data_IF_767213698883
#
_entry.id   IF_767213698883
#
_cell.length_a   1.000
_cell.length_b   1.000
_cell.length_c   1.000
_cell.angle_alpha   90.00
_cell.angle_beta   90.00
_cell.angle_gamma   90.00
#
_symmetry.space_group_name_H-M   'P 1'
#
loop_
_entity.id
_entity.type
_entity.pdbx_description
1 polymer ?
#
# COMPACT_ATOMS: atom_id res chain seq x y z
N UNK A 1 34.59 -41.00 -50.80
CA UNK A 1 34.18 -41.26 -49.78
C UNK A 1 33.84 -39.60 -49.49
N UNK A 2 32.80 -39.88 -49.40
CA UNK A 2 31.84 -38.09 -49.29
C UNK A 2 31.95 -37.50 -48.29
N UNK A 3 32.43 -35.97 -47.75
CA UNK A 3 32.78 -36.00 -46.49
C UNK A 3 31.65 -34.89 -46.21
N UNK A 4 30.81 -35.63 -45.01
CA UNK A 4 29.27 -34.92 -44.83
C UNK A 4 29.98 -34.05 -43.91
N UNK A 5 29.52 -32.45 -44.08
CA UNK A 5 29.96 -31.17 -43.51
C UNK A 5 28.60 -30.77 -42.71
N UNK A 6 28.61 -31.07 -41.26
CA UNK A 6 27.63 -30.98 -39.99
C UNK A 6 27.30 -29.41 -39.69
N UNK A 7 26.93 -28.68 -40.63
CA UNK A 7 26.87 -26.85 -39.94
C UNK A 7 25.51 -27.25 -38.93
N UNK A 8 26.58 -27.00 -37.33
CA UNK A 8 25.37 -26.83 -36.21
C UNK A 8 24.80 -25.58 -36.04
N UNK A 9 23.23 -25.12 -36.64
CA UNK A 9 22.97 -23.70 -36.44
C UNK A 9 22.77 -23.29 -34.90
N UNK A 10 23.68 -22.78 -34.72
CA UNK A 10 23.80 -22.34 -33.21
C UNK A 10 22.22 -21.55 -33.15
N UNK A 11 21.66 -21.83 -32.30
CA UNK A 11 19.74 -21.75 -31.37
C UNK A 11 20.36 -20.81 -30.65
N UNK A 12 20.75 -19.68 -30.94
CA UNK A 12 20.67 -18.69 -29.66
C UNK A 12 18.97 -18.74 -29.00
N UNK A 13 18.97 -19.58 -28.44
CA UNK A 13 17.46 -19.05 -27.59
C UNK A 13 17.51 -17.92 -26.60
N UNK A 14 16.66 -16.88 -26.73
CA UNK A 14 16.66 -15.77 -26.04
C UNK A 14 15.71 -16.20 -24.78
N UNK A 15 16.06 -16.77 -23.58
CA UNK A 15 15.90 -16.63 -22.57
C UNK A 15 14.83 -15.72 -22.57
N UNK A 16 13.73 -15.93 -22.43
CA UNK A 16 12.79 -14.54 -22.21
C UNK A 16 12.33 -14.79 -20.85
N UNK A 17 13.22 -14.63 -19.37
CA UNK A 17 13.25 -14.36 -18.54
C UNK A 17 11.88 -13.77 -18.32
N UNK A 18 10.25 -13.87 -17.64
CA UNK A 18 9.84 -13.01 -16.83
C UNK A 18 10.38 -12.49 -15.88
N UNK A 19 10.47 -11.21 -15.84
CA UNK A 19 11.17 -10.79 -14.23
C UNK A 19 9.80 -9.90 -13.83
N UNK A 20 9.71 -10.40 -12.60
CA UNK A 20 8.83 -9.46 -12.13
C UNK A 20 8.76 -8.04 -11.69
N UNK A 21 7.52 -7.36 -12.33
CA UNK A 21 7.74 -5.75 -12.07
C UNK A 21 7.15 -5.82 -10.10
N UNK A 22 8.13 -4.67 -9.49
CA UNK A 22 7.66 -4.33 -8.58
C UNK A 22 6.21 -3.44 -8.23
N UNK A 23 5.17 -3.51 -7.45
CA UNK A 23 4.16 -2.53 -7.74
C UNK A 23 4.67 -0.91 -7.93
N UNK A 24 4.00 -0.06 -7.76
CA UNK A 24 3.78 1.51 -8.14
C UNK A 24 3.09 1.81 -7.11
N UNK A 25 2.89 2.15 -5.80
CA UNK A 25 2.06 2.99 -5.29
C UNK A 25 1.95 4.42 -5.23
N UNK A 26 0.89 5.13 -5.70
CA UNK A 26 0.42 6.66 -5.55
C UNK A 26 -0.47 7.01 -4.62
N UNK A 27 -0.70 7.84 -4.32
CA UNK A 27 -1.61 8.59 -3.45
C UNK A 27 -1.42 10.01 -3.13
N UNK A 28 -2.06 10.54 -3.09
CA UNK A 28 -2.43 12.30 -2.93
C UNK A 28 -3.10 12.69 -2.43
N UNK A 29 -3.24 13.80 -1.04
CA UNK A 29 -3.88 14.39 -0.08
C UNK A 29 -3.41 16.24 -0.29
N UNK A 30 -3.37 16.21 1.14
CA UNK A 30 -3.47 17.73 1.75
C UNK A 30 -4.62 18.53 1.84
N UNK A 31 -5.46 18.34 3.01
CA UNK A 31 -6.70 18.31 3.15
C UNK A 31 -6.65 19.68 4.63
N UNK A 32 -7.12 20.01 4.62
CA UNK A 32 -7.35 21.25 5.98
C UNK A 32 -7.94 20.46 6.91
N UNK A 33 -7.62 19.81 8.08
CA UNK A 33 -7.97 19.35 9.15
C UNK A 33 -8.71 19.97 10.23
N UNK A 34 -9.61 19.69 10.81
CA UNK A 34 -11.06 20.19 11.89
C UNK A 34 -9.98 19.56 13.10
N UNK A 35 -10.17 20.09 14.30
CA UNK A 35 -9.32 18.94 15.29
C UNK A 35 -11.09 18.88 16.10
N UNK A 36 -10.58 17.07 16.39
CA UNK A 36 -11.50 16.67 17.12
C UNK A 36 -12.49 15.67 16.25
N UNK A 37 -12.09 16.27 14.55
CA UNK A 37 -13.27 15.35 13.60
C UNK A 37 -12.53 14.05 13.52
N UNK A 38 -12.69 13.42 12.44
CA UNK A 38 -12.14 12.06 11.56
C UNK A 38 -12.08 13.12 9.78
N UNK A 39 -10.75 12.69 8.92
CA UNK A 39 -11.03 13.24 8.16
C UNK A 39 -10.13 11.65 7.21
N UNK A 40 -10.22 11.49 6.10
CA UNK A 40 -9.60 10.46 4.93
C UNK A 40 -7.91 10.86 4.63
N UNK A 41 -7.03 10.40 4.82
CA UNK A 41 -5.94 10.34 4.84
C UNK A 41 -5.44 10.74 3.46
N UNK A 42 -6.00 10.19 2.31
CA UNK A 42 -6.21 10.13 1.18
C UNK A 42 -6.97 10.97 0.08
N UNK A 43 -7.67 11.65 -0.68
CA UNK A 43 -8.28 12.18 -1.92
C UNK A 43 -7.81 11.08 -3.10
N UNK A 44 -6.82 10.95 -3.75
CA UNK A 44 -6.87 9.59 -4.62
C UNK A 44 -5.95 9.10 -4.37
N UNK A 45 -5.97 7.31 -4.41
CA UNK A 45 -4.81 6.64 -3.92
C UNK A 45 -5.25 5.34 -5.02
N UNK A 46 -3.81 4.34 -5.24
CA UNK A 46 -4.11 3.80 -6.67
C UNK A 46 -2.90 2.66 -6.20
N UNK A 47 -3.18 1.19 -6.55
CA UNK A 47 -1.55 0.27 -6.92
C UNK A 47 -1.69 -0.29 -8.22
N UNK A 48 -0.97 -0.06 -8.61
CA UNK A 48 -0.66 -0.26 -10.14
C UNK A 48 0.31 -1.71 -10.27
N UNK A 49 0.62 -2.84 -11.00
CA UNK A 49 1.24 -3.96 -11.00
C UNK A 49 1.12 -4.21 -12.80
N UNK A 50 1.89 -4.79 -13.31
CA UNK A 50 1.49 -5.62 -14.61
C UNK A 50 1.32 -6.97 -14.40
N UNK A 51 1.71 -7.24 -13.54
CA UNK A 51 1.74 -8.98 -13.46
C UNK A 51 1.37 -9.50 -12.03
N UNK A 52 1.55 -8.39 -11.02
CA UNK A 52 0.58 -9.03 -9.74
C UNK A 52 -0.80 -8.28 -9.56
N UNK A 53 -1.50 -9.00 -8.76
CA UNK A 53 -2.93 -8.32 -8.27
C UNK A 53 -3.43 -8.51 -6.85
N UNK A 54 -2.10 -8.72 -5.60
CA UNK A 54 -2.38 -8.84 -4.50
C UNK A 54 -1.19 -9.05 -3.84
N UNK A 55 -1.71 -8.78 -2.55
CA UNK A 55 -0.14 -8.26 -1.36
C UNK A 55 -0.26 -8.78 -0.02
N UNK A 56 0.91 -9.15 0.62
CA UNK A 56 0.33 -9.56 2.19
C UNK A 56 -0.25 -8.58 2.84
N UNK A 57 0.39 -7.29 2.86
CA UNK A 57 -0.09 -6.27 3.26
C UNK A 57 -0.18 -4.75 2.49
N UNK A 58 -0.91 -3.21 3.39
CA UNK A 58 -0.53 -2.09 2.98
C UNK A 58 -0.03 -1.62 4.39
N UNK A 59 0.82 -1.27 4.56
CA UNK A 59 1.41 -0.20 5.84
C UNK A 59 0.93 1.12 5.30
N UNK A 60 0.66 1.85 6.38
CA UNK A 60 0.17 3.31 6.46
C UNK A 60 0.84 4.07 7.73
N UNK A 61 1.69 4.54 7.58
CA UNK A 61 2.10 5.34 8.83
C UNK A 61 2.10 6.84 8.85
N UNK A 62 1.74 7.94 9.82
CA UNK A 62 1.71 9.14 9.79
C UNK A 62 3.34 9.28 9.84
N UNK A 63 3.65 9.32 9.05
CA UNK A 63 5.48 9.63 8.86
C UNK A 63 6.26 11.02 9.37
N UNK A 64 5.22 12.08 9.65
CA UNK A 64 6.15 13.33 10.22
C UNK A 64 4.20 13.80 11.18
N UNK A 65 4.93 14.80 12.22
CA UNK A 65 3.99 15.28 12.79
C UNK A 65 3.41 14.16 13.69
N UNK A 66 3.30 12.55 13.95
CA UNK A 66 2.75 11.77 14.78
C UNK A 66 3.05 12.49 16.48
N UNK A 67 1.65 12.33 16.87
CA UNK A 67 2.17 12.87 18.69
C UNK A 67 1.11 11.34 19.20
N UNK A 68 2.08 10.35 19.59
CA UNK A 68 2.05 9.59 20.25
C UNK A 68 0.74 9.19 21.64
N UNK A 69 -0.60 8.83 21.64
CA UNK A 69 -1.37 8.67 22.47
C UNK A 69 -2.75 9.93 22.29
N UNK A 70 -2.25 10.86 21.54
CA UNK A 70 -3.46 11.42 20.56
C UNK A 70 -3.48 11.28 19.17
N UNK A 71 -2.73 10.80 18.46
CA UNK A 71 -2.64 10.49 16.98
C UNK A 71 -3.40 9.41 16.60
N UNK A 72 -4.61 8.86 15.80
CA UNK A 72 -4.75 7.32 15.35
C UNK A 72 -4.90 7.48 14.03
N UNK A 73 -4.71 6.37 13.18
CA UNK A 73 -5.08 5.81 11.76
C UNK A 73 -6.10 4.80 12.25
N UNK A 74 -7.41 5.40 11.46
CA UNK A 74 -8.61 4.07 12.03
C UNK A 74 -9.01 3.52 10.16
N UNK A 75 -9.52 2.45 10.03
CA UNK A 75 -10.03 1.80 8.90
C UNK A 75 -11.66 1.75 9.10
N UNK A 76 -12.51 2.87 8.43
CA UNK A 76 -14.07 2.52 8.74
C UNK A 76 -14.80 2.14 7.21
N UNK A 77 -16.09 1.99 7.42
CA UNK A 77 -16.37 1.20 6.79
C UNK A 77 -16.76 -0.29 6.93
N UNK A 78 -16.43 -1.50 5.60
CA UNK A 78 -16.83 -2.15 5.50
C UNK A 78 -15.99 -3.01 4.53
N UNK A 79 -14.87 -3.66 5.16
CA UNK A 79 -13.95 -4.82 4.24
C UNK A 79 -13.97 -5.60 4.79
N UNK A 80 -14.42 -6.56 4.61
CA UNK A 80 -14.79 -8.40 5.05
C UNK A 80 -13.26 -9.04 4.73
N UNK A 81 -12.48 -8.57 3.62
CA UNK A 81 -11.50 -9.30 3.18
C UNK A 81 -10.15 -8.76 4.39
N UNK A 82 -10.30 -7.63 4.82
CA UNK A 82 -9.22 -6.91 5.29
C UNK A 82 -9.35 -6.83 6.94
N UNK A 83 -8.33 -7.30 7.43
CA UNK A 83 -8.11 -7.21 8.92
C UNK A 83 -7.05 -5.30 9.07
N UNK A 84 -7.47 -4.62 10.01
CA UNK A 84 -7.32 -3.30 10.48
C UNK A 84 -6.12 -3.60 11.99
N UNK A 85 -4.51 -3.26 11.71
CA UNK A 85 -4.08 -3.56 13.17
C UNK A 85 -3.57 -2.06 12.91
N UNK A 86 -3.67 -1.16 14.71
CA UNK A 86 -2.70 0.13 14.80
C UNK A 86 -1.65 -0.23 15.80
N UNK A 87 -0.81 0.21 15.82
CA UNK A 87 0.29 0.43 16.66
C UNK A 87 0.78 2.20 16.86
N UNK A 88 -0.03 1.94 17.97
CA UNK A 88 0.65 3.45 18.51
C UNK A 88 1.81 3.94 18.91
N UNK A 89 2.81 3.01 19.28
CA UNK A 89 4.13 3.12 19.35
C UNK A 89 5.05 3.40 17.77
N UNK A 90 4.40 2.95 16.71
CA UNK A 90 5.14 3.14 15.60
C UNK A 90 3.68 4.06 14.80
N UNK A 91 3.03 4.37 15.01
CA UNK A 91 2.00 5.56 14.53
C UNK A 91 1.77 5.14 13.10
N UNK A 92 1.15 3.98 13.31
CA UNK A 92 1.35 2.82 11.84
C UNK A 92 -0.14 2.20 11.77
N UNK A 93 -0.78 1.98 10.99
CA UNK A 93 -1.86 0.86 10.82
C UNK A 93 -1.44 0.13 9.43
N UNK A 94 -2.10 -1.38 9.60
CA UNK A 94 -1.63 -1.99 8.99
C UNK A 94 -2.72 -2.74 8.78
N UNK A 95 -3.15 -3.44 7.47
CA UNK A 95 -4.31 -3.21 6.60
C UNK A 95 -3.81 -5.07 5.79
N UNK A 96 -4.32 -6.13 6.21
CA UNK A 96 -3.89 -7.36 6.31
C UNK A 96 -4.90 -8.39 5.60
N UNK A 97 -4.58 -9.41 4.93
CA UNK A 97 -6.04 -10.07 4.68
C UNK A 97 -6.18 -10.94 6.24
N UNK A 98 -7.71 -11.26 6.39
CA UNK A 98 -8.04 -12.09 7.22
C UNK A 98 -7.60 -13.49 7.09
N UNK A 99 -6.82 -13.68 8.26
CA UNK A 99 -6.13 -15.25 8.50
C UNK A 99 -4.99 -15.21 8.06
N UNK A 100 -4.32 -13.86 8.00
CA UNK A 100 -2.48 -14.39 6.84
C UNK A 100 -2.97 -14.21 5.40
N UNK A 101 -4.13 -14.12 4.75
CA UNK A 101 -3.87 -14.58 2.96
C UNK A 101 -3.68 -13.47 2.58
N UNK A 102 -3.37 -13.36 1.18
CA UNK A 102 -2.95 -12.26 0.30
C UNK A 102 -4.49 -11.56 -0.04
N UNK A 103 -4.21 -9.83 -0.03
CA UNK A 103 -5.12 -8.97 -0.05
C UNK A 103 -5.10 -8.41 -1.69
N UNK A 104 -6.18 -8.62 -2.20
CA UNK A 104 -6.63 -8.36 -3.94
C UNK A 104 -6.13 -6.60 -3.38
N UNK A 105 -5.55 -6.01 -4.54
CA UNK A 105 -4.91 -4.31 -4.89
C UNK A 105 -6.65 -3.73 -4.78
N UNK A 106 -7.65 -4.06 -5.53
CA UNK A 106 -8.64 -3.59 -5.71
C UNK A 106 -9.10 -3.18 -4.20
N UNK A 107 -9.15 -4.34 -2.86
CA UNK A 107 -9.71 -4.41 -1.80
C UNK A 107 -9.09 -3.40 -0.76
N UNK A 108 -7.66 -3.06 -1.25
CA UNK A 108 -6.35 -2.33 -0.50
C UNK A 108 -6.90 -0.49 -1.26
N UNK A 109 -6.93 -0.71 -1.98
CA UNK A 109 -7.85 0.84 -2.87
C UNK A 109 -8.92 1.09 -2.02
N UNK A 110 -9.82 0.30 -2.50
CA UNK A 110 -10.84 0.71 -1.90
C UNK A 110 -10.43 1.44 0.21
N UNK A 111 -10.38 0.20 0.83
CA UNK A 111 -9.79 0.27 2.48
C UNK A 111 -9.16 2.01 2.65
N UNK A 112 -8.15 2.16 1.37
CA UNK A 112 -7.04 3.76 1.92
C UNK A 112 -7.55 4.75 1.92
N UNK A 113 -9.45 4.42 0.76
CA UNK A 113 -10.07 5.93 0.51
C UNK A 113 -10.51 5.98 2.11
N UNK A 114 -10.83 4.60 2.47
CA UNK A 114 -11.85 4.57 4.28
C UNK A 114 -10.90 4.44 5.30
N UNK A 115 -9.38 4.83 5.15
CA UNK A 115 -8.70 5.38 6.52
C UNK A 115 -8.80 6.41 6.68
N UNK A 116 -9.01 6.65 8.07
CA UNK A 116 -9.60 8.16 8.74
C UNK A 116 -8.13 8.58 9.41
N UNK A 117 -7.51 9.73 9.57
CA UNK A 117 -7.02 10.14 10.57
C UNK A 117 -7.98 10.77 11.33
N UNK A 118 -7.47 10.97 12.96
CA UNK A 118 -8.41 11.50 14.39
C UNK A 118 -6.78 11.91 15.24
N UNK A 119 -7.14 13.24 15.86
CA UNK A 119 -6.70 13.62 16.97
C UNK A 119 -7.65 13.68 17.96
N UNK A 120 -7.27 13.49 19.18
CA UNK A 120 -8.06 13.62 20.24
C UNK A 120 -7.49 15.35 20.41
N UNK A 121 -6.37 16.01 20.24
CA UNK A 121 -6.33 17.09 20.60
C UNK A 121 -6.93 18.19 19.78
N UNK A 122 -7.54 18.91 20.91
CA UNK A 122 -8.22 20.25 20.11
C UNK A 122 -7.46 21.27 20.00
N UNK A 123 -5.94 21.13 20.09
CA UNK A 123 -4.84 21.96 19.72
C UNK A 123 -4.02 21.55 18.63
N UNK A 124 -4.37 21.21 17.57
CA UNK A 124 -3.58 20.34 16.70
C UNK A 124 -2.70 21.48 16.04
N UNK A 125 -1.71 21.54 15.13
CA UNK A 125 -0.79 22.60 14.20
C UNK A 125 -0.03 22.13 13.54
N UNK A 126 0.70 22.69 12.29
CA UNK A 126 1.75 22.00 11.83
C UNK A 126 0.68 21.05 10.59
N UNK A 127 1.89 20.44 9.67
CA UNK A 127 1.44 19.53 8.30
C UNK A 127 1.55 18.11 9.45
N UNK A 128 0.78 17.16 8.85
CA UNK A 128 1.06 15.61 8.95
C UNK A 128 1.33 15.10 8.03
N UNK A 129 2.02 13.78 7.35
CA UNK A 129 2.28 13.29 6.60
C UNK A 129 2.24 12.06 6.48
N UNK A 130 1.83 11.30 5.92
CA UNK A 130 1.32 10.17 5.53
C UNK A 130 2.22 9.15 4.65
N UNK A 131 2.64 8.04 4.78
CA UNK A 131 3.53 7.05 3.96
C UNK A 131 2.68 5.86 4.07
N UNK A 132 2.63 5.20 2.22
CA UNK A 132 2.27 4.61 2.48
C UNK A 132 2.69 3.09 1.44
N UNK A 133 3.07 2.19 2.19
CA UNK A 133 4.31 1.26 1.56
C UNK A 133 3.42 -0.41 1.51
N UNK A 134 3.37 -0.93 0.70
CA UNK A 134 3.10 -2.08 0.48
C UNK A 134 4.18 -3.61 1.43
#
# INVERSE_FOLDING_TARGET
>A
MPRFNLLLPLFFTWALFAQNQPPVVTGSGNQAYCPLSQIPIVTSFNIADPDDSQTEALYIQISSGYVQGQDVLMLVGSHPTITATWSSQQGSLVLSGVGGALVNYSDLIAAAYDVVFQSSSASVSGTKTFSLTL
#
